data_IF_966684724672
#
_entry.id   IF_966684724672
#
_cell.length_a   1.000
_cell.length_b   1.000
_cell.length_c   1.000
_cell.angle_alpha   90.00
_cell.angle_beta   90.00
_cell.angle_gamma   90.00
#
_symmetry.space_group_name_H-M   'P 1'
#
loop_
_entity.id
_entity.type
_entity.pdbx_description
1 polymer ?
#
# COMPACT_ATOMS: atom_id res chain seq x y z
N UNK A 1 2.88 -11.17 4.74
CA UNK A 1 1.67 -12.02 4.05
C UNK A 1 1.86 -12.18 2.53
N UNK A 2 1.24 -12.93 1.66
CA UNK A 2 1.44 -11.98 0.52
C UNK A 2 0.46 -11.55 -0.01
N UNK A 3 0.66 -10.46 -1.29
CA UNK A 3 -0.58 -9.50 -1.77
C UNK A 3 -0.20 -9.75 -3.04
N UNK A 4 -1.25 -10.58 -3.93
CA UNK A 4 -1.74 -10.10 -5.35
C UNK A 4 -2.57 -9.35 -5.61
N UNK A 5 -2.13 -8.73 -6.65
CA UNK A 5 -2.97 -7.57 -7.33
C UNK A 5 -2.90 -7.66 -9.00
N UNK A 6 -4.27 -7.79 -9.63
CA UNK A 6 -4.59 -7.28 -11.09
C UNK A 6 -5.39 -6.61 -11.62
N UNK A 7 -5.12 -6.28 -13.14
CA UNK A 7 -5.90 -5.35 -13.76
C UNK A 7 -5.15 -4.25 -13.69
N UNK A 8 -4.18 -3.60 -13.01
CA UNK A 8 -3.66 -2.44 -12.84
C UNK A 8 -3.15 -1.94 -14.29
N UNK A 9 -3.35 -0.77 -14.45
CA UNK A 9 -2.65 0.19 -15.65
C UNK A 9 -1.18 0.44 -15.56
N UNK A 10 -0.47 -0.52 -15.89
CA UNK A 10 1.43 -0.38 -15.59
C UNK A 10 1.82 1.20 -15.87
N UNK A 11 0.90 2.33 -16.90
CA UNK A 11 1.53 3.30 -16.70
C UNK A 11 1.30 3.97 -15.52
N UNK A 12 0.69 4.03 -14.37
CA UNK A 12 0.83 4.60 -13.13
C UNK A 12 1.36 3.37 -11.73
N UNK A 13 2.37 4.09 -11.48
CA UNK A 13 2.60 3.51 -9.91
C UNK A 13 1.80 3.30 -9.04
N UNK A 14 1.66 2.38 -8.12
CA UNK A 14 0.69 2.54 -7.12
C UNK A 14 1.65 2.24 -5.60
N UNK A 15 1.14 2.69 -4.18
CA UNK A 15 1.58 2.03 -2.95
C UNK A 15 0.95 0.67 -2.72
N UNK A 16 1.47 0.03 -2.28
CA UNK A 16 0.31 -1.17 -1.49
C UNK A 16 1.15 -1.25 0.23
N UNK A 17 0.15 -0.97 1.05
CA UNK A 17 0.14 -1.27 2.29
C UNK A 17 -1.08 -1.08 3.07
N UNK A 18 -1.49 -0.84 4.57
CA UNK A 18 -2.38 -0.94 5.48
C UNK A 18 -3.09 0.45 5.68
N UNK A 19 -4.47 0.44 5.92
CA UNK A 19 -4.58 2.00 6.24
C UNK A 19 -6.24 1.09 6.41
N UNK A 20 -6.72 2.49 7.15
CA UNK A 20 -8.38 2.43 7.48
C UNK A 20 -9.39 2.75 6.26
N UNK A 21 -8.54 3.71 5.04
CA UNK A 21 -9.27 3.79 3.94
C UNK A 21 -8.54 4.23 2.86
N UNK A 22 -9.32 3.77 1.80
CA UNK A 22 -8.15 4.14 0.23
C UNK A 22 -8.65 5.83 0.06
N UNK A 23 -9.37 6.40 0.50
CA UNK A 23 -9.60 8.23 0.46
C UNK A 23 -8.92 9.17 1.13
N UNK A 24 -8.01 9.56 -0.10
CA UNK A 24 -6.85 10.62 1.14
C UNK A 24 -7.18 11.85 0.93
N UNK A 25 -7.69 12.10 2.71
CA UNK A 25 -8.14 12.77 3.39
C UNK A 25 -7.42 12.98 4.63
N UNK A 26 -7.83 13.66 5.68
CA UNK A 26 -7.08 14.13 6.83
C UNK A 26 -7.62 13.10 8.12
N UNK A 27 -8.38 12.17 7.55
CA UNK A 27 -8.76 11.02 8.13
C UNK A 27 -8.02 9.71 8.11
N UNK A 28 -7.19 9.82 6.97
CA UNK A 28 -6.55 8.27 6.93
C UNK A 28 -5.31 8.38 7.72
N UNK A 29 -5.29 7.13 8.07
CA UNK A 29 -4.39 6.69 9.05
C UNK A 29 -3.34 5.47 8.43
N UNK A 30 -2.59 5.01 8.24
CA UNK A 30 -1.75 3.55 8.14
C UNK A 30 -1.07 3.11 8.79
N UNK A 31 -0.80 2.40 8.23
CA UNK A 31 0.42 1.20 9.49
C UNK A 31 1.50 1.32 8.70
N UNK A 32 2.36 2.24 9.05
CA UNK A 32 3.51 2.41 8.60
C UNK A 32 3.20 3.94 7.90
N UNK A 33 3.63 4.16 6.22
CA UNK A 33 3.72 5.12 5.30
C UNK A 33 4.09 4.81 4.61
N UNK A 34 4.28 6.09 3.42
CA UNK A 34 5.37 5.93 2.11
C UNK A 34 6.40 5.97 2.02
N UNK A 35 7.34 4.84 1.88
CA UNK A 35 8.52 3.97 1.81
C UNK A 35 9.23 4.57 0.70
N UNK A 36 9.74 5.30 0.55
CA UNK A 36 10.41 6.40 -0.92
C UNK A 36 11.86 6.07 -0.60
N UNK A 37 12.50 5.34 0.25
CA UNK A 37 13.72 4.56 0.21
C UNK A 37 13.92 3.20 0.38
N UNK A 38 12.63 2.55 0.59
CA UNK A 38 12.94 1.30 0.35
C UNK A 38 13.36 0.17 1.21
N UNK A 39 13.16 1.21 2.81
CA UNK A 39 13.64 0.15 3.76
C UNK A 39 12.42 -0.11 4.59
N UNK A 40 11.59 0.14 4.33
CA UNK A 40 10.11 -0.23 5.26
C UNK A 40 9.76 -1.48 4.48
N UNK A 41 9.49 -2.98 5.07
CA UNK A 41 8.45 -3.53 4.57
C UNK A 41 6.68 -3.47 4.77
N UNK A 42 6.67 -2.37 5.72
CA UNK A 42 5.25 -2.16 5.74
C UNK A 42 4.22 -1.74 4.59
N UNK A 43 4.96 -1.53 3.54
CA UNK A 43 4.58 -0.72 2.13
C UNK A 43 5.24 -1.25 0.97
N UNK A 44 4.42 -1.30 0.37
CA UNK A 44 5.31 -1.94 -1.06
C UNK A 44 4.68 -0.69 -2.21
N UNK A 45 6.01 -0.45 -3.41
CA UNK A 45 5.30 1.01 -4.39
C UNK A 45 5.79 -0.28 -5.77
N UNK A 46 4.83 -0.49 -6.60
CA UNK A 46 4.89 -1.05 -8.02
C UNK A 46 4.31 0.10 -8.76
N UNK A 47 5.60 -0.12 -9.86
CA UNK A 47 5.56 0.64 -11.03
C UNK A 47 6.81 0.38 -11.75
N UNK A 48 6.56 -0.20 -13.20
CA UNK A 48 7.10 -0.26 -14.25
C UNK A 48 7.73 0.91 -15.04
N UNK A 49 7.59 2.10 -14.70
CA UNK A 49 7.51 3.35 -14.98
C UNK A 49 8.62 4.67 -13.94
N UNK A 50 8.96 4.11 -13.21
CA UNK A 50 9.43 5.04 -11.76
C UNK A 50 10.20 6.60 -12.39
N UNK A 51 10.17 7.32 -11.57
CA UNK A 51 10.88 8.85 -11.20
C UNK A 51 12.51 7.89 -11.39
N UNK A 52 13.34 8.60 -11.91
CA UNK A 52 14.78 8.51 -11.89
C UNK A 52 15.63 7.94 -10.64
N UNK A 53 15.05 8.56 -9.06
CA UNK A 53 15.30 8.32 -7.90
C UNK A 53 14.71 7.60 -7.52
N UNK A 54 13.78 6.68 -8.21
CA UNK A 54 12.88 5.34 -7.38
C UNK A 54 13.33 4.05 -8.51
N UNK A 55 14.44 4.01 -9.14
CA UNK A 55 15.11 3.22 -9.97
C UNK A 55 15.44 1.88 -9.28
N UNK A 56 15.78 0.79 -9.12
CA UNK A 56 15.69 -0.08 -7.93
C UNK A 56 15.05 0.21 -6.70
N UNK A 57 14.34 0.66 -6.42
CA UNK A 57 13.06 0.78 -5.16
C UNK A 57 11.67 0.56 -5.63
N UNK A 58 10.83 0.17 -6.65
CA UNK A 58 10.11 -0.06 -7.17
C UNK A 58 10.09 -1.54 -7.61
N UNK A 59 8.69 -2.72 -7.55
CA UNK A 59 8.44 -3.56 -8.15
C UNK A 59 7.71 -3.39 -9.55
N UNK A 60 8.41 -3.62 -11.01
CA UNK A 60 7.71 -3.58 -11.87
C UNK A 60 6.56 -4.22 -11.83
N UNK A 61 4.94 -4.42 -12.50
CA UNK A 61 4.15 -4.95 -12.97
C UNK A 61 4.67 -6.28 -13.90
N UNK A 62 3.66 -6.75 -14.09
CA UNK A 62 3.85 -7.78 -15.16
C UNK A 62 3.53 -7.13 -16.06
N UNK A 63 3.04 -7.80 -17.31
CA UNK A 63 2.64 -6.68 -18.49
C UNK A 63 1.38 -6.89 -18.60
N UNK A 64 0.29 -7.96 -17.57
CA UNK A 64 -1.13 -7.91 -17.90
C UNK A 64 -1.75 -7.05 -16.24
N UNK A 65 -0.63 -6.14 -16.04
CA UNK A 65 -1.10 -5.27 -14.91
C UNK A 65 -1.21 -6.17 -13.53
N UNK A 66 -0.52 -7.10 -13.21
CA UNK A 66 -0.55 -7.62 -12.29
C UNK A 66 0.57 -7.68 -10.83
N UNK A 67 0.61 -8.26 -9.82
CA UNK A 67 2.09 -8.01 -9.12
C UNK A 67 1.84 -8.99 -8.31
N UNK A 68 3.07 -10.09 -7.56
CA UNK A 68 2.85 -10.49 -6.22
C UNK A 68 4.10 -10.48 -5.46
N UNK A 69 3.47 -9.66 -4.33
CA UNK A 69 4.53 -9.11 -3.28
C UNK A 69 4.20 -9.27 -1.64
N UNK A 70 5.34 -9.48 -1.19
CA UNK A 70 5.47 -9.35 0.58
C UNK A 70 4.89 -8.65 1.20
N UNK A 71 3.60 -8.34 1.74
CA UNK A 71 3.63 -7.69 2.93
C UNK A 71 3.76 -7.75 3.98
N UNK A 72 4.58 -7.23 5.35
CA UNK A 72 4.66 -7.27 6.50
C UNK A 72 3.04 -6.87 6.85
N UNK A 73 1.73 -7.34 7.49
CA UNK A 73 0.56 -6.77 8.01
C UNK A 73 0.81 -6.97 8.93
N UNK A 74 0.36 -5.73 9.92
CA UNK A 74 0.58 -5.23 11.68
C UNK A 74 -0.87 -4.84 11.79
N UNK A 75 -1.44 -5.02 13.11
CA UNK A 75 -2.31 -4.20 13.24
C UNK A 75 -2.43 -2.88 14.25
N UNK A 76 -0.74 -2.75 14.24
CA UNK A 76 -0.81 -1.31 14.63
C UNK A 76 0.67 -0.61 14.81
N UNK A 77 0.53 0.41 13.81
CA UNK A 77 2.22 0.58 13.78
C UNK A 77 2.44 1.50 15.33
N UNK A 78 3.60 0.58 15.92
CA UNK A 78 4.52 0.96 17.10
C UNK A 78 5.03 2.08 17.26
N UNK A 79 5.50 2.56 16.13
CA UNK A 79 6.13 3.48 15.94
C UNK A 79 5.71 5.13 16.12
N UNK A 80 4.27 5.29 15.20
CA UNK A 80 3.59 6.19 15.08
C UNK A 80 2.18 6.38 16.01
N UNK A 81 1.49 5.23 16.24
CA UNK A 81 0.26 4.47 17.26
C UNK A 81 -1.30 5.52 16.57
N UNK A 82 -0.64 5.74 15.10
CA UNK A 82 -1.75 6.09 15.20
C UNK A 82 -3.21 5.41 14.33
N UNK A 83 -3.07 4.20 14.76
CA UNK A 83 -4.06 3.56 13.75
C UNK A 83 -4.19 2.26 14.80
N UNK A 84 -5.15 1.40 15.17
CA UNK A 84 -5.32 0.54 15.52
C UNK A 84 -6.21 -0.97 14.99
N UNK A 85 -6.01 -1.26 14.00
CA UNK A 85 -6.71 -2.19 13.08
C UNK A 85 -7.11 -3.51 13.60
N UNK A 86 -6.99 -3.39 14.62
CA UNK A 86 -7.76 -4.59 16.21
C UNK A 86 -9.09 -4.10 16.96
N UNK A 87 -8.86 -2.62 16.68
CA UNK A 87 -10.46 -1.92 17.00
C UNK A 87 -11.18 -1.38 16.02
N UNK A 88 -10.05 -0.91 15.16
CA UNK A 88 -11.01 -0.14 13.83
C UNK A 88 -11.04 -0.86 12.32
N UNK A 89 -11.88 -0.12 11.32
CA UNK A 89 -11.67 -1.36 10.07
C UNK A 89 -10.66 -0.67 9.37
N UNK A 90 -9.63 -1.63 8.90
CA UNK A 90 -8.34 -1.91 7.93
C UNK A 90 -8.61 -2.56 6.97
N UNK A 91 -7.61 -2.23 6.20
CA UNK A 91 -7.70 -2.49 4.59
C UNK A 91 -6.26 -2.96 4.18
N UNK A 92 -6.11 -3.66 3.13
CA UNK A 92 -5.06 -3.47 2.08
C UNK A 92 -5.61 -2.81 1.27
N UNK A 93 -4.55 -2.05 0.78
CA UNK A 93 -5.02 -0.58 0.37
C UNK A 93 -3.86 -0.44 -0.98
N UNK A 94 -4.34 -0.42 -2.51
CA UNK A 94 -3.63 -0.12 -3.45
C UNK A 94 -4.17 1.55 -3.20
N UNK A 95 -3.24 2.31 -4.13
CA UNK A 95 -4.04 3.77 -4.81
C UNK A 95 -2.20 4.24 -5.45
N UNK A 96 -2.63 5.40 -6.10
CA UNK A 96 -1.81 5.97 -6.59
C UNK A 96 -0.69 6.31 -6.22
N UNK A 97 0.95 6.31 -6.63
CA UNK A 97 1.60 7.01 -6.02
C UNK A 97 1.60 8.39 -5.89
N UNK A 98 2.84 9.09 -5.09
CA UNK A 98 3.20 10.26 -4.98
C UNK A 98 3.23 11.26 -5.74
N UNK A 99 3.46 10.29 -7.08
CA UNK A 99 3.51 11.48 -8.73
C UNK A 99 2.21 11.45 -9.07
N UNK A 100 0.92 10.87 -8.55
CA UNK A 100 -0.27 10.92 -9.12
C UNK A 100 -1.11 11.03 -7.91
N UNK A 101 -1.42 11.73 -7.03
CA UNK A 101 -2.11 11.37 -5.08
C UNK A 101 -3.23 11.75 -5.88
N UNK A 102 -4.10 12.65 -7.29
CA UNK A 102 -5.16 13.04 -7.39
C UNK A 102 -5.82 12.14 -8.05
N UNK A 103 -5.69 10.79 -8.74
CA UNK A 103 -5.59 10.19 -9.56
C UNK A 103 -6.14 8.77 -8.58
N UNK A 104 -7.41 8.56 -8.45
CA UNK A 104 -8.11 7.42 -7.63
C UNK A 104 -8.99 6.31 -8.84
N UNK A 105 -8.56 6.32 -9.83
CA UNK A 105 -8.85 5.14 -10.71
C UNK A 105 -8.49 3.87 -10.57
N UNK A 106 -7.88 3.43 -9.74
CA UNK A 106 -7.21 2.13 -9.23
C UNK A 106 -7.11 2.14 -7.93
N UNK A 107 -7.62 3.12 -7.02
CA UNK A 107 -8.33 2.48 -5.97
C UNK A 107 -8.56 0.96 -5.19
N UNK A 108 -7.98 0.38 -4.29
CA UNK A 108 -8.54 -1.15 -4.11
C UNK A 108 -8.73 -0.62 -2.69
N UNK A 109 -9.39 -0.97 -2.26
CA UNK A 109 -9.31 -1.59 -0.61
C UNK A 109 -9.92 -2.58 -0.06
N UNK A 110 -9.27 -3.96 0.18
CA UNK A 110 -9.22 -5.55 0.88
C UNK A 110 -9.34 -5.29 2.14
N UNK A 111 -10.74 -5.30 2.73
CA UNK A 111 -11.19 -5.54 4.60
C UNK A 111 -10.23 -6.84 5.02
N UNK A 112 -9.59 -6.38 6.24
CA UNK A 112 -8.35 -7.57 6.77
C UNK A 112 -9.05 -7.71 8.41
N UNK A 113 -8.81 -8.46 8.84
CA UNK A 113 -9.36 -8.40 10.63
C UNK A 113 -7.92 -8.78 11.27
N UNK A 114 -7.77 -8.68 12.18
CA UNK A 114 -6.83 -9.47 12.83
C UNK A 114 -7.60 -10.07 14.20
N UNK A 115 -7.09 -11.16 14.52
CA UNK A 115 -7.71 -12.01 15.85
C UNK A 115 -6.93 -11.59 16.78
N UNK A 116 -7.74 -11.15 18.12
CA UNK A 116 -7.13 -11.33 19.24
C UNK A 116 -5.98 -11.78 19.47
N UNK A 117 -4.86 -11.08 20.42
CA UNK A 117 -4.05 -12.15 21.08
C UNK A 117 -4.72 -12.73 22.48
N UNK A 118 -4.41 -14.16 21.79
CA UNK A 118 -4.75 -15.19 22.85
C UNK A 118 -4.13 -14.99 24.39
#
# INVERSE_FOLDING_TARGET
MTISGTGFDITKGVYVFVCNQVKWDANRRCVGGVNLDGSSPLSQWISSNPPAYAKGLTIPYMPNGSFVVPLLVRAVDETTKLIDCSIEQCGVVAFADHTRRDDRSQDVFVSISFTPKP
#
